data_IF_514686170217
#
_entry.id   IF_514686170217
#
_cell.length_a   1.000
_cell.length_b   1.000
_cell.length_c   1.000
_cell.angle_alpha   90.00
_cell.angle_beta   90.00
_cell.angle_gamma   90.00
#
_symmetry.space_group_name_H-M   'P 1'
#
loop_
_entity.id
_entity.type
_entity.pdbx_description
1 polymer ?
#
# COMPACT_ATOMS: atom_id res chain seq x y z
N UNK A 1 4.54 36.15 13.64
CA UNK A 1 5.89 35.30 13.18
C UNK A 1 5.81 34.07 12.47
N UNK A 2 6.38 34.54 11.23
CA UNK A 2 6.01 33.22 9.97
C UNK A 2 7.28 32.15 10.51
N UNK A 3 6.59 31.09 10.73
CA UNK A 3 7.96 29.53 11.02
C UNK A 3 8.37 29.59 9.61
N UNK A 4 9.70 29.32 9.62
CA UNK A 4 10.86 29.04 8.45
C UNK A 4 9.79 27.32 7.68
N UNK A 5 9.45 28.31 6.63
CA UNK A 5 8.96 26.79 5.83
C UNK A 5 10.29 25.90 5.66
N UNK A 6 9.54 24.58 5.65
CA UNK A 6 10.11 23.75 5.52
C UNK A 6 11.11 23.37 4.57
N UNK A 7 11.80 22.94 4.24
CA UNK A 7 12.43 22.20 2.63
C UNK A 7 11.76 21.04 2.38
N UNK A 8 10.86 20.48 1.03
CA UNK A 8 10.01 19.40 0.59
C UNK A 8 10.28 18.68 -0.45
N UNK A 9 10.56 17.47 -0.26
CA UNK A 9 10.58 15.95 -1.33
C UNK A 9 8.92 16.17 -1.67
N UNK A 10 8.62 16.27 -3.38
CA UNK A 10 7.49 16.44 -3.86
C UNK A 10 7.23 14.98 -4.49
N UNK A 11 6.28 14.39 -4.09
CA UNK A 11 5.87 12.75 -5.15
C UNK A 11 4.41 13.32 -5.93
N UNK A 12 4.56 13.16 -6.82
CA UNK A 12 3.78 13.14 -7.90
C UNK A 12 2.94 11.79 -8.36
N UNK A 13 1.43 11.53 -8.17
CA UNK A 13 1.12 10.77 -9.17
C UNK A 13 0.22 10.89 -10.19
N UNK A 14 0.32 11.26 -11.09
CA UNK A 14 -0.59 11.91 -12.72
C UNK A 14 -1.23 11.15 -13.11
N UNK A 15 -2.83 11.43 -13.19
CA UNK A 15 -3.70 10.70 -13.27
C UNK A 15 -5.03 11.02 -13.81
N UNK A 16 -6.13 10.53 -14.00
CA UNK A 16 -7.94 10.75 -13.78
C UNK A 16 -8.18 11.38 -12.65
N UNK A 17 -7.36 10.59 -11.71
CA UNK A 17 -7.11 10.37 -10.54
C UNK A 17 -5.66 11.39 -10.01
N UNK A 18 -5.23 12.24 -9.72
CA UNK A 18 -3.99 12.80 -9.19
C UNK A 18 -3.72 12.76 -7.69
N UNK A 19 -2.46 11.74 -7.21
CA UNK A 19 -2.00 11.99 -5.62
C UNK A 19 -0.95 13.22 -6.02
N UNK A 20 -0.72 14.04 -4.74
CA UNK A 20 0.37 14.98 -4.01
C UNK A 20 0.83 13.91 -2.56
N UNK A 21 2.38 13.98 -2.69
CA UNK A 21 2.52 13.86 -1.38
C UNK A 21 4.17 14.88 -1.02
N UNK A 22 3.91 15.28 0.36
CA UNK A 22 4.98 16.14 0.63
C UNK A 22 6.16 15.61 1.27
N UNK A 23 7.26 15.29 1.44
CA UNK A 23 8.10 14.83 2.60
C UNK A 23 9.09 16.12 2.97
N UNK A 24 9.30 16.73 4.46
CA UNK A 24 10.56 17.32 4.81
C UNK A 24 11.75 16.12 4.62
N UNK A 25 12.97 17.01 4.83
CA UNK A 25 14.14 16.64 4.98
C UNK A 25 14.32 15.62 6.19
N UNK A 26 13.18 15.39 6.93
CA UNK A 26 13.85 14.41 8.17
C UNK A 26 12.93 13.21 7.41
N UNK A 27 12.27 13.04 6.28
CA UNK A 27 11.74 11.83 6.03
C UNK A 27 10.12 11.97 6.18
N UNK A 28 9.51 12.80 7.04
CA UNK A 28 8.28 12.96 7.66
C UNK A 28 7.41 13.54 6.94
N UNK A 29 5.95 12.96 6.59
CA UNK A 29 4.89 12.92 5.86
C UNK A 29 4.21 14.49 5.89
N UNK A 30 4.09 15.49 5.30
CA UNK A 30 4.05 16.49 5.37
C UNK A 30 2.57 16.79 4.66
N UNK A 31 2.25 16.57 3.54
CA UNK A 31 1.14 16.67 2.70
C UNK A 31 0.80 15.26 2.40
N UNK A 32 -0.41 14.89 2.09
CA UNK A 32 -0.94 13.57 1.63
C UNK A 32 -2.05 13.79 1.31
N UNK A 33 -2.73 13.98 -0.27
CA UNK A 33 -4.02 14.22 -0.95
C UNK A 33 -4.49 13.52 -1.72
N UNK A 34 -5.34 13.23 -2.50
CA UNK A 34 -5.37 12.21 -3.73
C UNK A 34 -6.87 12.95 -4.09
N UNK A 35 -7.28 13.69 -5.63
CA UNK A 35 -8.20 13.93 -5.76
C UNK A 35 -8.93 13.51 -7.16
N UNK A 36 -9.80 13.39 -7.84
CA UNK A 36 -10.68 13.33 -9.37
C UNK A 36 -10.30 14.68 -9.51
N UNK A 37 -9.82 14.73 -11.39
CA UNK A 37 -9.76 15.82 -11.64
C UNK A 37 -8.80 17.12 -10.75
N UNK A 38 -7.84 16.70 -9.92
CA UNK A 38 -7.14 17.26 -9.36
C UNK A 38 -6.54 18.61 -10.03
N UNK A 39 -6.47 20.11 -9.77
CA UNK A 39 -5.62 20.64 -11.01
C UNK A 39 -4.50 20.98 -10.61
N UNK A 40 -3.20 20.98 -10.94
CA UNK A 40 -1.94 21.43 -11.31
C UNK A 40 -1.65 22.93 -10.09
N UNK A 41 -2.66 23.92 -10.49
CA UNK A 41 -2.82 24.93 -9.85
C UNK A 41 -2.68 24.56 -8.28
N UNK A 42 -3.57 24.08 -8.11
CA UNK A 42 -4.69 23.67 -6.45
C UNK A 42 -3.37 22.68 -5.85
N UNK A 43 -2.85 21.36 -6.84
CA UNK A 43 -1.82 21.00 -6.35
C UNK A 43 -0.53 21.74 -5.82
N UNK A 44 0.13 23.16 -6.60
CA UNK A 44 1.05 24.28 -6.03
C UNK A 44 0.63 24.58 -5.00
N UNK A 45 -0.69 25.01 -4.85
CA UNK A 45 -1.51 25.66 -3.76
C UNK A 45 -0.83 24.59 -2.55
N UNK A 46 -1.50 23.80 -2.61
CA UNK A 46 -1.31 22.95 -1.02
C UNK A 46 0.19 22.53 -0.77
N UNK A 47 0.88 22.57 -2.03
CA UNK A 47 2.21 22.47 -1.39
C UNK A 47 2.94 23.63 -0.78
N UNK A 48 2.74 24.76 -1.63
CA UNK A 48 3.06 25.97 -0.99
C UNK A 48 2.77 26.63 0.14
N UNK A 49 1.46 26.05 0.68
CA UNK A 49 1.06 26.57 2.18
C UNK A 49 1.85 25.41 2.91
N UNK A 50 2.52 24.19 2.96
CA UNK A 50 2.97 23.10 3.75
C UNK A 50 4.37 23.99 3.90
N UNK A 51 5.08 24.17 2.56
CA UNK A 51 6.90 24.07 2.92
C UNK A 51 6.73 24.67 1.36
N UNK A 52 8.40 24.62 1.14
CA UNK A 52 9.03 25.03 -0.04
C UNK A 52 9.82 23.86 -0.39
N UNK A 53 8.94 23.65 -1.83
CA UNK A 53 9.46 22.46 -2.33
C UNK A 53 10.77 22.43 -3.22
N UNK A 54 11.78 21.64 -2.90
CA UNK A 54 12.93 21.87 -3.45
C UNK A 54 13.39 20.47 -4.40
N UNK A 55 12.90 19.74 -4.61
CA UNK A 55 12.43 18.54 -5.38
C UNK A 55 11.16 18.04 -5.29
N UNK A 56 11.18 17.50 -6.90
CA UNK A 56 9.84 16.97 -7.76
C UNK A 56 10.34 15.32 -8.09
N UNK A 57 9.55 14.42 -7.71
CA UNK A 57 9.71 13.21 -8.27
C UNK A 57 8.33 12.72 -8.78
N UNK A 58 7.96 11.99 -10.21
CA UNK A 58 7.17 10.83 -10.12
C UNK A 58 7.69 9.40 -10.74
N UNK A 59 6.69 8.59 -10.60
CA UNK A 59 6.98 7.18 -11.04
C UNK A 59 7.74 6.86 -11.87
N UNK A 60 7.13 7.83 -12.78
CA UNK A 60 7.19 7.51 -14.47
C UNK A 60 9.09 8.02 -14.95
N UNK A 61 9.80 6.92 -16.03
CA UNK A 61 11.17 7.35 -16.21
C UNK A 61 10.82 8.81 -17.27
N UNK A 62 9.88 8.72 -17.92
CA UNK A 62 9.88 10.06 -18.10
C UNK A 62 8.68 10.85 -17.87
N UNK A 63 9.27 12.43 -17.28
CA UNK A 63 8.38 13.02 -16.48
C UNK A 63 6.78 14.07 -17.15
N UNK A 64 5.74 13.27 -16.93
CA UNK A 64 4.71 13.48 -17.60
C UNK A 64 4.44 15.34 -17.76
N UNK A 65 4.07 15.96 -19.18
CA UNK A 65 3.85 17.65 -19.14
C UNK A 65 3.56 18.23 -17.99
N UNK A 66 2.10 17.69 -17.21
CA UNK A 66 1.70 18.26 -15.65
C UNK A 66 2.64 18.94 -15.06
N UNK A 67 3.61 17.21 -14.79
CA UNK A 67 4.37 16.90 -13.83
C UNK A 67 5.53 17.77 -13.71
N UNK A 68 6.00 18.65 -15.11
CA UNK A 68 7.32 19.43 -15.69
C UNK A 68 6.45 21.10 -15.85
N UNK A 69 5.42 20.94 -15.53
CA UNK A 69 4.54 22.62 -15.09
C UNK A 69 4.48 22.82 -13.87
N UNK A 70 3.84 21.39 -13.18
CA UNK A 70 4.43 22.25 -11.47
C UNK A 70 5.69 21.98 -11.83
N UNK A 71 7.16 21.71 -11.87
CA UNK A 71 8.12 21.91 -11.35
C UNK A 71 8.57 23.37 -11.92
N UNK A 72 8.05 23.50 -12.85
CA UNK A 72 9.00 24.99 -13.27
C UNK A 72 7.95 25.81 -12.61
N UNK A 73 6.91 25.89 -12.17
CA UNK A 73 6.44 26.97 -11.54
C UNK A 73 7.04 26.47 -10.15
N UNK A 74 6.73 25.46 -9.53
CA UNK A 74 7.75 25.64 -8.28
C UNK A 74 8.76 26.21 -8.23
N UNK A 75 9.69 26.14 -9.37
CA UNK A 75 11.44 26.32 -9.08
C UNK A 75 12.29 24.70 -8.79
N UNK A 76 11.67 23.86 -8.89
CA UNK A 76 12.25 22.47 -7.92
C UNK A 76 13.03 21.69 -8.89
N UNK A 77 14.10 20.87 -8.14
CA UNK A 77 14.83 19.64 -9.36
C UNK A 77 13.71 18.58 -9.79
N UNK A 78 14.19 18.01 -10.82
CA UNK A 78 13.04 17.17 -11.21
C UNK A 78 13.98 16.05 -10.66
N UNK A 79 13.81 14.88 -9.79
CA UNK A 79 14.22 13.61 -9.93
C UNK A 79 13.46 12.45 -10.49
N UNK A 80 14.40 11.95 -11.53
CA UNK A 80 14.27 10.93 -12.29
C UNK A 80 14.65 9.20 -11.91
N UNK A 81 13.93 8.45 -11.94
CA UNK A 81 14.36 7.44 -11.22
C UNK A 81 14.94 6.48 -12.16
N UNK A 82 16.07 5.80 -11.97
CA UNK A 82 17.15 5.37 -13.01
C UNK A 82 16.52 4.19 -13.95
N UNK A 83 15.09 3.60 -13.24
CA UNK A 83 14.37 2.31 -13.62
C UNK A 83 12.85 2.76 -12.74
N UNK A 84 11.70 2.32 -13.44
CA UNK A 84 10.65 2.94 -13.39
C UNK A 84 10.86 1.81 -11.66
N UNK A 85 9.90 2.35 -11.13
CA UNK A 85 9.31 1.67 -9.50
C UNK A 85 9.15 0.00 -9.32
N UNK A 86 9.37 -0.70 -9.14
CA UNK A 86 8.69 -2.38 -9.57
C UNK A 86 7.51 -1.97 -8.12
N UNK A 87 6.41 -2.55 -8.95
CA UNK A 87 5.16 -2.56 -8.28
C UNK A 87 4.93 -3.06 -6.76
N UNK A 88 5.95 -4.03 -6.45
CA UNK A 88 6.44 -4.28 -5.37
C UNK A 88 7.17 -2.99 -3.95
N UNK A 89 7.81 -2.60 -4.70
CA UNK A 89 8.69 -1.23 -3.52
C UNK A 89 7.56 -0.21 -3.65
N UNK A 90 6.74 0.14 -4.52
CA UNK A 90 5.56 1.03 -4.20
C UNK A 90 4.69 0.34 -3.11
N UNK A 91 4.18 -1.07 -2.82
CA UNK A 91 3.60 -1.37 -2.08
C UNK A 91 4.23 -1.35 -0.73
N UNK A 92 5.52 -1.13 -0.44
CA UNK A 92 6.25 -1.64 0.79
C UNK A 92 6.70 0.31 1.69
N UNK A 93 6.45 0.84 0.52
CA UNK A 93 7.27 1.92 0.61
C UNK A 93 5.47 3.00 1.16
N UNK A 94 4.48 2.95 0.52
CA UNK A 94 3.44 3.98 0.37
C UNK A 94 2.86 3.54 1.47
N UNK A 95 2.33 4.44 2.37
CA UNK A 95 1.31 4.97 3.21
C UNK A 95 0.52 5.60 2.82
N UNK A 96 -0.82 5.18 2.77
CA UNK A 96 -2.25 5.83 2.20
C UNK A 96 -3.27 5.34 2.21
N UNK A 97 -4.59 6.08 1.94
CA UNK A 97 -5.47 5.18 1.77
C UNK A 97 -6.25 4.40 0.60
N UNK A 98 -5.69 5.04 -0.39
CA UNK A 98 -5.69 4.56 -1.42
C UNK A 98 -4.53 4.24 -2.63
N UNK A 99 -4.59 3.84 -3.98
CA UNK A 99 -3.30 3.37 -4.72
C UNK A 99 -2.39 4.72 -5.18
N UNK A 100 -3.05 5.99 -4.91
CA UNK A 100 -2.47 7.02 -5.77
C UNK A 100 -1.52 7.65 -4.90
N UNK A 101 -2.39 7.48 -3.44
CA UNK A 101 -1.84 8.23 -2.37
C UNK A 101 -0.06 7.38 -1.86
N UNK A 102 -0.63 5.81 -2.21
CA UNK A 102 0.65 4.71 -2.00
C UNK A 102 1.69 5.35 -3.01
N UNK A 103 1.49 5.83 -4.07
CA UNK A 103 2.01 5.92 -5.40
C UNK A 103 2.89 6.89 -5.11
N UNK A 104 2.41 8.03 -4.90
CA UNK A 104 2.83 9.37 -4.65
C UNK A 104 3.84 9.13 -3.49
N UNK A 105 3.31 8.53 -2.94
CA UNK A 105 4.45 8.38 -1.61
C UNK A 105 5.82 7.77 -1.71
N UNK A 106 5.68 6.44 -2.00
CA UNK A 106 6.79 5.52 -2.94
C UNK A 106 7.62 6.22 -3.92
N UNK A 107 6.76 7.61 -4.79
CA UNK A 107 7.90 8.62 -5.69
C UNK A 107 8.67 9.43 -4.51
N UNK A 108 8.05 9.86 -3.84
CA UNK A 108 8.84 11.11 -2.79
C UNK A 108 9.91 10.24 -1.97
N UNK A 109 9.65 9.27 -1.29
CA UNK A 109 10.60 8.38 -0.43
C UNK A 109 11.30 7.86 -1.34
N UNK A 110 11.37 7.49 -2.53
CA UNK A 110 12.74 6.98 -3.34
C UNK A 110 13.19 8.17 -3.46
N UNK A 111 12.76 9.05 -3.98
CA UNK A 111 13.81 10.59 -4.29
C UNK A 111 14.47 10.77 -3.06
N UNK A 112 14.01 10.72 -1.92
CA UNK A 112 14.36 10.73 -0.07
C UNK A 112 15.47 10.24 0.11
N UNK A 113 15.78 8.81 -0.14
CA UNK A 113 15.99 7.77 -0.07
C UNK A 113 17.76 7.88 -1.13
N UNK A 114 17.25 8.28 -2.29
CA UNK A 114 19.20 8.46 -2.87
C UNK A 114 19.51 9.38 -3.09
N UNK A 115 18.63 10.51 -2.34
CA UNK A 115 19.09 12.08 -1.93
C UNK A 115 20.10 11.93 -0.49
N UNK A 116 19.92 10.94 0.23
CA UNK A 116 20.47 11.08 1.37
C UNK A 116 22.19 11.72 1.10
N UNK A 117 22.47 11.68 0.46
CA UNK A 117 24.13 12.28 0.63
C UNK A 117 24.09 13.30 0.78
N UNK A 118 22.99 14.17 -0.08
CA UNK A 118 23.26 15.44 -0.32
C UNK A 118 22.25 15.98 0.59
N UNK A 119 21.59 15.88 0.92
CA UNK A 119 20.54 15.94 2.66
C UNK A 119 21.35 15.88 3.46
N UNK A 120 22.50 15.07 3.70
CA UNK A 120 23.45 14.95 4.91
C UNK A 120 24.39 16.13 4.62
N UNK A 121 24.60 16.35 3.29
CA UNK A 121 25.87 17.79 3.13
C UNK A 121 25.03 19.12 3.79
N UNK A 122 23.79 19.38 2.99
CA UNK A 122 22.92 20.45 3.30
C UNK A 122 22.90 20.54 4.81
N UNK A 123 22.52 19.31 5.81
CA UNK A 123 22.41 19.38 7.26
C UNK A 123 23.76 20.23 7.79
N UNK A 124 25.00 19.30 7.27
CA UNK A 124 26.30 20.07 7.75
C UNK A 124 26.52 21.33 7.67
N UNK A 125 26.17 21.92 6.40
CA UNK A 125 25.89 23.39 6.17
C UNK A 125 25.14 24.57 6.92
N UNK A 126 24.01 23.84 7.60
CA UNK A 126 23.16 23.97 8.36
C UNK A 126 23.29 24.26 9.63
N UNK A 127 24.04 23.26 10.27
CA UNK A 127 24.44 23.73 11.61
C UNK A 127 24.66 25.02 12.37
N UNK A 128 24.98 26.23 11.47
CA UNK A 128 25.10 27.20 11.49
C UNK A 128 23.90 28.16 11.64
N UNK A 129 22.85 27.72 10.60
CA UNK A 129 21.82 28.53 11.15
C UNK A 129 20.80 27.74 10.55
N UNK A 130 19.39 27.46 11.74
CA UNK A 130 18.57 26.86 11.51
C UNK A 130 17.25 27.62 10.37
N UNK A 131 17.41 28.65 10.39
CA UNK A 131 16.35 29.67 9.36
C UNK A 131 16.40 29.74 8.11
N UNK A 132 18.07 29.54 7.29
CA UNK A 132 18.27 28.98 6.33
C UNK A 132 17.80 27.72 5.62
N UNK A 133 17.88 26.33 6.32
CA UNK A 133 17.92 25.33 5.63
C UNK A 133 16.71 25.27 3.96
N UNK A 134 16.12 25.94 3.93
CA UNK A 134 15.06 26.03 2.83
C UNK A 134 15.55 26.68 1.61
N UNK A 135 16.79 27.69 1.90
CA UNK A 135 17.48 28.50 0.77
C UNK A 135 18.47 27.75 0.49
N UNK A 136 19.00 27.60 1.54
CA UNK A 136 20.21 26.12 1.11
C UNK A 136 20.32 25.18 0.27
N UNK A 137 18.92 24.53 1.11
CA UNK A 137 18.41 23.41 -0.04
C UNK A 137 17.98 23.73 -1.43
N UNK A 138 17.26 24.95 -1.70
CA UNK A 138 17.04 24.95 -2.47
C UNK A 138 18.17 25.49 -3.85
N UNK A 139 19.28 26.47 -3.23
CA UNK A 139 20.13 26.79 -4.06
C UNK A 139 21.24 25.70 -4.15
N UNK A 140 21.23 24.32 -3.56
CA UNK A 140 22.05 23.48 -3.58
C UNK A 140 21.35 22.21 -4.31
N UNK A 141 20.14 22.26 -4.74
CA UNK A 141 19.52 21.35 -5.77
C UNK A 141 19.01 22.27 -7.20
N UNK A 142 19.66 23.50 -7.10
CA UNK A 142 19.84 24.32 -8.35
C UNK A 142 20.91 24.17 -8.85
N UNK A 143 21.39 24.12 -10.42
CA UNK A 143 22.13 23.78 -10.92
C UNK A 143 23.18 24.33 -11.10
N UNK A 144 24.08 25.15 -10.08
CA UNK A 144 25.12 25.63 -9.69
C UNK A 144 25.62 25.28 -7.93
N UNK A 145 26.80 24.36 -8.52
CA UNK A 145 27.50 23.70 -7.16
C UNK A 145 28.48 25.04 -6.65
N UNK A 146 28.35 24.97 -5.44
CA UNK A 146 28.91 25.78 -4.69
C UNK A 146 30.30 25.50 -4.29
N UNK A 147 31.29 26.75 -4.84
CA UNK A 147 33.13 26.42 -4.49
C UNK A 147 33.26 27.02 -4.17
N UNK A 148 33.81 26.47 -2.67
CA UNK A 148 34.42 27.12 -1.43
C UNK A 148 35.85 28.05 -2.16
N UNK A 149 35.31 29.36 -2.09
CA UNK A 149 36.37 30.28 -2.18
C UNK A 149 37.45 30.27 -0.82
N UNK A 150 39.09 30.10 -1.63
CA UNK A 150 39.89 30.19 -0.88
C UNK A 150 40.51 31.68 -1.55
N UNK A 151 40.71 32.58 -0.34
CA UNK A 151 41.24 33.28 -0.39
C UNK A 151 42.52 33.77 0.13
N UNK A 152 43.06 34.27 -1.13
CA UNK A 152 44.80 34.39 -1.37
C UNK A 152 45.28 35.86 -0.48
N UNK A 153 46.73 35.19 0.66
CA UNK A 153 47.01 36.41 0.80
C UNK A 153 48.15 36.58 -0.06
N UNK A 154 48.49 37.59 -0.56
CA UNK A 154 49.49 38.27 -1.23
C UNK A 154 50.51 38.47 -0.08
N UNK A 155 51.99 37.80 -0.08
CA UNK A 155 52.91 38.65 0.70
C UNK A 155 53.71 39.29 0.15
N UNK A 156 53.87 40.50 0.41
CA UNK A 156 54.99 41.78 -0.31
C UNK A 156 56.32 41.17 0.25
N UNK A 157 57.63 40.68 -0.86
CA UNK A 157 58.88 40.73 -0.30
C UNK A 157 59.17 42.27 -0.06
N UNK A 158 59.81 42.33 0.83
CA UNK A 158 60.67 43.50 1.24
C UNK A 158 61.95 42.84 1.73
N UNK A 159 63.19 42.66 0.60
CA UNK A 159 64.65 43.04 0.54
C UNK A 159 65.39 43.60 1.59
N UNK A 160 65.50 43.47 2.81
CA UNK A 160 66.53 43.97 3.91
C UNK A 160 68.05 43.34 3.85
N UNK A 161 68.69 44.11 3.24
CA UNK A 161 70.80 44.16 3.79
C UNK A 161 70.64 43.47 5.29
N UNK A 162 72.14 42.55 5.47
CA UNK A 162 72.94 42.47 6.67
C UNK A 162 73.21 43.36 7.33
N UNK A 163 73.01 43.61 8.56
CA UNK A 163 74.51 43.69 9.66
C UNK A 163 73.86 43.86 10.82
N UNK A 164 74.24 42.97 11.57
CA UNK A 164 74.50 42.50 13.12
C UNK A 164 74.53 41.58 13.77
N UNK A 165 75.84 40.48 14.23
CA UNK A 165 76.16 38.98 14.00
C UNK A 165 76.23 38.72 15.23
N UNK A 166 75.99 39.32 16.77
CA UNK A 166 76.35 38.62 17.74
C UNK A 166 75.25 38.92 18.80
N UNK A 167 73.99 39.97 18.67
CA UNK A 167 73.13 39.77 19.42
C UNK A 167 71.91 39.18 19.02
N UNK A 168 71.50 38.71 17.35
CA UNK A 168 70.80 37.94 16.63
C UNK A 168 70.47 36.27 16.89
N UNK A 169 71.82 35.55 17.32
CA UNK A 169 72.05 34.53 17.11
C UNK A 169 71.56 33.67 18.37
N UNK A 170 71.31 34.48 19.62
CA UNK A 170 70.87 34.36 20.64
C UNK A 170 69.07 33.68 20.79
N UNK A 171 68.58 34.74 20.19
CA UNK A 171 67.51 35.00 19.65
C UNK A 171 66.93 33.70 18.55
N UNK A 172 67.67 34.16 17.66
CA UNK A 172 67.45 32.72 16.76
C UNK A 172 67.94 31.11 17.50
N UNK A 173 68.24 30.80 18.38
CA UNK A 173 68.83 29.81 18.88
C UNK A 173 67.63 29.59 20.51
N UNK A 174 66.70 30.80 20.72
CA UNK A 174 65.61 30.79 21.32
C UNK A 174 64.23 29.98 20.48
N UNK A 175 64.28 30.93 19.02
CA UNK A 175 63.15 30.37 18.21
C UNK A 175 63.37 29.17 18.29
N UNK A 176 64.57 28.53 17.28
CA UNK A 176 64.79 27.35 17.31
C UNK A 176 64.27 26.67 18.34
N UNK A 177 64.74 26.71 19.80
CA UNK A 177 64.04 25.45 20.46
C UNK A 177 62.34 26.27 20.63
N UNK A 178 61.82 27.18 20.77
CA UNK A 178 60.52 27.23 20.94
C UNK A 178 59.60 26.31 19.84
N UNK A 179 60.40 26.58 18.09
CA UNK A 179 59.87 26.16 16.74
C UNK A 179 59.48 24.27 17.54
N UNK A 180 61.04 23.74 17.85
CA UNK A 180 61.03 22.04 18.19
C UNK A 180 59.96 22.16 19.47
N UNK A 181 59.91 22.08 20.33
CA UNK A 181 58.89 22.31 20.85
C UNK A 181 57.70 22.05 20.52
N UNK A 182 57.35 23.22 19.18
CA UNK A 182 55.64 23.30 19.36
C UNK A 182 55.92 22.10 18.14
N UNK A 183 57.16 21.77 17.39
CA UNK A 183 57.02 20.37 16.41
C UNK A 183 56.38 19.48 16.94
N UNK A 184 57.31 19.31 18.18
CA UNK A 184 57.13 17.81 19.13
C UNK A 184 55.62 17.45 19.74
N UNK A 185 54.88 19.21 20.18
CA UNK A 185 53.47 19.15 20.39
C UNK A 185 52.63 18.99 19.31
N UNK A 186 53.06 19.26 18.01
CA UNK A 186 52.42 18.58 16.84
C UNK A 186 52.62 17.54 16.48
N UNK A 187 53.36 16.45 16.73
CA UNK A 187 53.85 15.53 16.79
C UNK A 187 52.78 14.51 16.97
N UNK A 188 53.05 14.95 19.02
CA UNK A 188 52.61 14.42 19.74
C UNK A 188 50.66 14.25 19.95
N UNK A 189 49.68 15.73 18.99
CA UNK A 189 48.54 15.73 18.80
C UNK A 189 48.10 15.12 17.42
N UNK A 190 49.36 15.08 16.84
CA UNK A 190 49.11 13.78 15.35
C UNK A 190 48.79 12.71 15.85
N UNK A 191 49.62 11.98 16.85
CA UNK A 191 49.56 10.75 17.32
C UNK A 191 48.86 10.49 18.34
N UNK A 192 48.35 11.58 18.71
CA UNK A 192 46.69 10.91 19.30
C UNK A 192 45.13 10.84 18.48
N UNK A 193 45.00 12.09 17.89
CA UNK A 193 44.73 11.88 16.18
C UNK A 193 44.49 10.89 15.40
N UNK A 194 45.23 10.06 15.39
CA UNK A 194 45.81 8.95 14.56
C UNK A 194 45.10 7.76 15.42
N UNK A 195 45.18 7.89 16.58
CA UNK A 195 44.78 7.00 17.59
C UNK A 195 43.51 6.83 17.56
N UNK A 196 42.72 8.04 17.72
CA UNK A 196 41.04 8.37 17.98
C UNK A 196 40.48 7.92 16.72
N UNK A 197 41.00 8.15 15.27
CA UNK A 197 40.91 7.72 14.18
C UNK A 197 40.68 6.64 13.93
N UNK A 198 41.45 5.51 14.53
CA UNK A 198 41.64 4.32 14.59
C UNK A 198 41.00 3.66 15.16
N UNK A 199 40.38 4.18 16.49
CA UNK A 199 39.81 3.50 17.08
C UNK A 199 38.22 4.15 16.76
N UNK A 200 37.62 5.20 16.19
CA UNK A 200 36.61 5.26 15.40
C UNK A 200 36.41 4.54 13.77
N UNK A 201 37.55 4.17 13.44
CA UNK A 201 37.28 3.58 12.10
C UNK A 201 37.13 2.11 12.65
N UNK A 202 37.39 1.72 13.77
CA UNK A 202 37.21 0.25 14.19
C UNK A 202 35.32 -0.23 14.69
N UNK A 203 34.96 1.32 15.45
CA UNK A 203 33.56 0.81 16.22
C UNK A 203 32.77 0.64 14.83
N UNK A 204 33.32 2.27 13.60
CA UNK A 204 32.28 1.98 12.62
C UNK A 204 31.82 0.87 11.75
N UNK A 205 33.45 0.20 12.00
CA UNK A 205 33.51 -1.29 11.10
C UNK A 205 32.65 -2.51 12.21
N UNK A 206 32.51 -2.15 13.05
CA UNK A 206 31.65 -2.95 14.27
C UNK A 206 30.07 -2.54 13.94
N UNK A 207 29.70 -1.40 13.86
CA UNK A 207 28.74 -1.22 13.69
C UNK A 207 27.87 -1.35 12.63
N UNK A 208 28.84 -1.36 11.16
CA UNK A 208 28.33 -1.52 10.00
C UNK A 208 28.10 -3.26 9.97
N UNK A 209 28.87 -3.70 10.81
CA UNK A 209 28.88 -5.68 10.60
C UNK A 209 27.23 -5.58 11.26
N UNK A 210 27.01 -4.96 12.26
CA UNK A 210 25.49 -5.38 13.14
C UNK A 210 24.74 -5.07 12.23
N UNK A 211 24.89 -3.76 11.55
CA UNK A 211 23.57 -3.10 10.96
C UNK A 211 22.96 -4.15 9.71
N UNK A 212 24.43 -4.57 8.95
CA UNK A 212 24.12 -5.76 8.16
C UNK A 212 23.56 -7.04 8.95
N UNK A 213 23.61 -7.30 9.91
CA UNK A 213 23.34 -8.49 10.36
C UNK A 213 21.97 -8.48 10.63
N UNK A 214 21.45 -7.43 11.01
CA UNK A 214 19.70 -6.93 11.42
C UNK A 214 19.07 -6.44 10.45
N UNK A 215 20.08 -6.14 9.04
CA UNK A 215 19.00 -5.78 8.06
C UNK A 215 18.89 -7.41 7.30
N UNK A 216 19.94 -8.32 7.41
CA UNK A 216 19.45 -9.55 7.31
C UNK A 216 18.49 -10.32 7.56
N UNK A 217 18.28 -10.21 8.63
CA UNK A 217 17.47 -10.94 9.86
C UNK A 217 16.08 -10.68 9.89
N UNK A 218 16.10 -9.10 9.49
CA UNK A 218 14.80 -8.32 9.24
C UNK A 218 14.53 -8.72 7.56
N UNK A 219 15.38 -8.94 6.37
CA UNK A 219 14.67 -9.48 5.76
C UNK A 219 14.25 -10.46 5.24
N UNK A 220 14.80 -11.54 6.17
CA UNK A 220 14.26 -13.19 5.98
C UNK A 220 12.83 -13.39 6.88
N UNK A 221 12.94 -12.02 8.06
CA UNK A 221 11.57 -12.08 8.70
C UNK A 221 10.22 -12.18 7.17
N UNK A 222 10.49 -10.61 6.62
CA UNK A 222 9.57 -10.21 5.77
C UNK A 222 9.19 -11.56 4.60
N UNK A 223 10.14 -12.21 4.43
CA UNK A 223 10.12 -13.52 3.26
C UNK A 223 9.15 -14.67 3.82
N UNK A 224 9.41 -14.61 5.45
CA UNK A 224 8.54 -15.96 5.74
C UNK A 224 7.47 -15.38 6.14
N UNK A 225 7.08 -14.08 6.74
CA UNK A 225 5.79 -13.70 6.59
C UNK A 225 4.74 -12.92 5.20
N UNK A 226 5.73 -13.14 4.72
CA UNK A 226 5.51 -13.00 3.03
C UNK A 226 4.52 -14.32 2.80
N UNK A 227 5.17 -15.56 2.91
CA UNK A 227 5.15 -16.85 2.67
C UNK A 227 4.07 -17.24 3.54
N UNK A 228 4.06 -17.17 5.07
CA UNK A 228 2.80 -17.22 5.91
C UNK A 228 1.81 -16.73 5.18
N UNK A 229 1.59 -15.47 5.00
CA UNK A 229 0.12 -14.78 4.83
C UNK A 229 -0.35 -15.72 3.36
N UNK A 230 0.56 -16.00 2.29
CA UNK A 230 0.60 -16.79 1.39
C UNK A 230 -0.46 -18.21 1.62
N UNK A 231 0.32 -19.02 2.14
CA UNK A 231 -0.13 -20.06 2.64
C UNK A 231 -1.77 -20.06 3.30
N UNK A 232 -1.41 -19.37 3.74
CA UNK A 232 -2.94 -18.50 4.88
C UNK A 232 -4.08 -18.12 3.71
N UNK A 233 -3.80 -17.77 3.21
CA UNK A 233 -4.27 -17.60 2.36
C UNK A 233 -5.19 -18.72 1.35
N UNK A 234 -4.50 -19.35 1.35
CA UNK A 234 -4.79 -20.95 0.04
C UNK A 234 -5.02 -21.72 1.42
N UNK A 235 -5.27 -21.74 2.73
CA UNK A 235 -5.79 -22.18 3.49
C UNK A 235 -7.00 -22.10 3.56
N UNK A 236 -7.45 -20.65 3.78
CA UNK A 236 -8.15 -19.74 3.86
C UNK A 236 -9.57 -20.57 2.80
N UNK A 237 -9.16 -20.19 1.43
CA UNK A 237 -9.83 -20.71 0.18
C UNK A 237 -10.37 -21.56 0.12
N UNK A 238 -9.34 -22.75 0.67
CA UNK A 238 -9.48 -24.63 0.39
C UNK A 238 -10.41 -24.82 1.47
N UNK A 239 -10.38 -23.91 3.23
CA UNK A 239 -11.62 -24.59 3.91
C UNK A 239 -12.75 -23.75 3.58
N UNK A 240 -12.86 -22.51 2.64
CA UNK A 240 -13.89 -22.43 2.69
C UNK A 240 -14.73 -23.13 1.11
N UNK A 241 -13.88 -23.88 0.21
CA UNK A 241 -14.13 -24.92 -0.80
C UNK A 241 -14.57 -26.50 -0.02
N UNK A 242 -13.88 -26.60 1.30
CA UNK A 242 -14.52 -27.69 1.73
C UNK A 242 -15.78 -27.45 2.64
N UNK A 243 -16.29 -26.41 2.98
CA UNK A 243 -17.43 -25.93 3.68
C UNK A 243 -18.39 -26.22 2.41
N UNK A 244 -18.51 -25.81 1.26
CA UNK A 244 -19.13 -25.89 0.22
C UNK A 244 -19.46 -27.17 -0.21
N UNK A 245 -18.72 -28.00 -0.48
CA UNK A 245 -18.80 -29.25 -0.32
C UNK A 245 -19.33 -29.67 0.70
N UNK A 246 -19.30 -29.41 1.60
CA UNK A 246 -19.73 -30.45 3.04
C UNK A 246 -21.00 -29.93 2.85
N UNK A 247 -21.89 -28.73 2.59
CA UNK A 247 -22.86 -28.61 2.36
C UNK A 247 -23.90 -29.34 1.32
N UNK A 248 -22.82 -28.93 -0.06
CA UNK A 248 -23.13 -29.94 -1.30
C UNK A 248 -23.57 -31.77 -0.69
N UNK A 249 -22.96 -31.89 -0.37
CA UNK A 249 -22.46 -33.95 0.23
C UNK A 249 -23.71 -33.74 1.00
N UNK A 250 -24.17 -33.01 1.99
CA UNK A 250 -25.40 -32.97 3.11
C UNK A 250 -26.70 -32.71 2.19
N UNK A 251 -26.60 -32.01 1.32
CA UNK A 251 -27.67 -31.97 0.58
C UNK A 251 -27.98 -33.35 -0.38
N UNK A 252 -27.04 -33.57 -0.67
CA UNK A 252 -27.48 -35.18 -1.54
C UNK A 252 -27.48 -36.33 -0.89
N UNK A 253 -27.34 -35.97 0.27
CA UNK A 253 -27.65 -37.38 1.13
C UNK A 253 -28.95 -37.13 1.55
N UNK A 254 -29.30 -35.91 1.78
CA UNK A 254 -30.86 -35.44 2.22
C UNK A 254 -31.70 -36.22 0.88
N UNK A 255 -31.28 -35.47 -0.32
CA UNK A 255 -31.92 -36.25 -1.73
C UNK A 255 -32.01 -37.83 -1.76
N UNK A 256 -30.90 -38.11 -1.68
CA UNK A 256 -31.05 -39.16 -1.82
C UNK A 256 -32.17 -40.35 -0.83
N UNK A 257 -31.87 -39.46 0.55
CA UNK A 257 -32.59 -40.42 1.61
C UNK A 257 -34.04 -40.16 1.26
N UNK A 258 -34.67 -39.02 0.15
CA UNK A 258 -36.14 -38.48 -0.32
C UNK A 258 -35.99 -39.63 -1.52
N UNK A 259 -35.41 -39.75 -2.60
CA UNK A 259 -35.63 -40.71 -3.53
C UNK A 259 -36.11 -42.41 -2.90
N UNK A 260 -35.20 -42.76 -1.63
CA UNK A 260 -35.07 -44.04 -1.42
C UNK A 260 -36.97 -43.85 -0.96
N UNK A 261 -37.41 -42.87 -0.23
CA UNK A 261 -38.58 -43.17 0.53
C UNK A 261 -39.67 -43.03 -0.21
N UNK A 262 -39.26 -42.16 -1.45
CA UNK A 262 -40.04 -41.72 -2.86
C UNK A 262 -40.30 -43.54 -3.64
N UNK A 263 -39.23 -44.14 -3.89
CA UNK A 263 -39.16 -45.43 -4.29
C UNK A 263 -40.19 -46.23 -3.82
N UNK A 264 -39.74 -46.84 -2.33
CA UNK A 264 -40.76 -47.22 -1.69
C UNK A 264 -41.98 -47.07 -1.45
N UNK A 265 -42.64 -45.82 -1.53
CA UNK A 265 -43.87 -45.21 -1.68
C UNK A 265 -44.90 -45.53 -2.99
N UNK A 266 -43.66 -45.48 -4.05
CA UNK A 266 -44.14 -45.69 -5.63
C UNK A 266 -44.45 -47.31 -5.78
N UNK A 267 -43.51 -48.14 -4.95
CA UNK A 267 -43.70 -50.04 -4.84
C UNK A 267 -45.34 -50.05 -4.11
N UNK A 268 -45.58 -48.87 -3.39
CA UNK A 268 -46.37 -49.44 -2.09
C UNK A 268 -48.06 -48.35 -3.04
N UNK A 269 -47.59 -48.12 -4.11
CA UNK A 269 -48.98 -47.85 -5.28
C UNK A 269 -49.00 -46.47 -4.82
N UNK A 270 -48.17 -45.07 -4.96
CA UNK A 270 -47.89 -44.04 -4.76
C UNK A 270 -47.99 -43.39 -6.47
N UNK A 271 -48.56 -42.28 -6.59
CA UNK A 271 -48.77 -41.86 -8.01
C UNK A 271 -47.26 -41.05 -8.21
N UNK A 272 -46.53 -40.81 -9.67
CA UNK A 272 -45.72 -39.79 -9.35
C UNK A 272 -46.14 -38.44 -10.29
N UNK A 273 -46.32 -36.94 -9.45
CA UNK A 273 -47.34 -35.77 -10.07
C UNK A 273 -46.37 -34.95 -10.29
N UNK A 274 -46.27 -34.32 -11.33
CA UNK A 274 -45.61 -33.54 -12.02
C UNK A 274 -45.34 -32.22 -11.29
N UNK A 275 -44.65 -31.14 -10.35
CA UNK A 275 -44.20 -29.76 -9.99
C UNK A 275 -44.65 -28.77 -10.60
N UNK A 276 -45.52 -27.96 -10.98
CA UNK A 276 -45.36 -26.61 -11.99
C UNK A 276 -44.88 -25.33 -10.36
N UNK A 277 -44.08 -24.87 -11.27
CA UNK A 277 -43.39 -23.80 -10.82
C UNK A 277 -43.31 -22.40 -12.11
N UNK A 278 -44.49 -21.93 -12.01
CA UNK A 278 -44.53 -20.69 -12.61
C UNK A 278 -45.44 -20.79 -14.33
N UNK A 279 -44.91 -20.24 -15.56
CA UNK A 279 -45.50 -20.73 -16.75
C UNK A 279 -44.84 -21.40 -17.23
N UNK A 280 -45.56 -22.98 -17.38
CA UNK A 280 -45.09 -24.29 -17.97
C UNK A 280 -45.96 -23.74 -19.31
N UNK A 281 -45.46 -24.08 -20.67
CA UNK A 281 -45.99 -23.81 -21.74
C UNK A 281 -47.29 -25.19 -21.81
N UNK A 282 -47.00 -26.32 -20.99
CA UNK A 282 -48.29 -27.52 -20.96
C UNK A 282 -48.48 -27.67 -19.37
N UNK A 283 -49.29 -27.61 -19.17
CA UNK A 283 -50.00 -27.94 -17.78
C UNK A 283 -50.54 -29.33 -17.87
N UNK A 284 -50.09 -30.30 -16.92
CA UNK A 284 -50.37 -32.21 -17.18
C UNK A 284 -52.33 -31.68 -16.53
N UNK A 285 -52.27 -33.05 -16.67
CA UNK A 285 -53.86 -32.64 -15.92
C UNK A 285 -54.04 -33.08 -14.68
N UNK A 286 -52.35 -33.53 -14.09
CA UNK A 286 -52.51 -33.56 -12.78
C UNK A 286 -51.97 -32.93 -12.30
N UNK A 287 -51.45 -32.31 -11.33
CA UNK A 287 -50.36 -31.49 -11.11
C UNK A 287 -50.49 -30.39 -9.63
N UNK A 288 -49.07 -30.73 -8.72
CA UNK A 288 -48.89 -29.95 -7.52
C UNK A 288 -47.94 -28.17 -8.26
N UNK A 289 -47.98 -27.92 -6.83
CA UNK A 289 -47.42 -26.12 -6.87
C UNK A 289 -47.39 -25.92 -5.35
N UNK A 290 -46.27 -25.03 -5.76
CA UNK A 290 -45.78 -24.70 -3.95
C UNK A 290 -46.19 -23.27 -4.12
N UNK A 291 -47.17 -22.55 -4.58
CA UNK A 291 -47.60 -21.18 -4.90
C UNK A 291 -49.22 -21.66 -4.85
N UNK A 292 -49.80 -20.67 -4.22
CA UNK A 292 -51.12 -20.43 -3.63
C UNK A 292 -51.68 -19.46 -4.91
N UNK A 293 -50.89 -18.89 -5.43
CA UNK A 293 -51.25 -17.34 -6.93
C UNK A 293 -51.41 -18.69 -8.29
N UNK A 294 -50.09 -19.49 -8.64
CA UNK A 294 -50.52 -20.78 -9.51
C UNK A 294 -51.52 -21.85 -9.52
N UNK A 295 -52.11 -22.16 -8.09
CA UNK A 295 -53.23 -22.89 -7.99
C UNK A 295 -54.44 -22.33 -8.40
N UNK A 296 -54.54 -21.10 -7.62
CA UNK A 296 -55.95 -20.25 -8.18
C UNK A 296 -55.87 -20.21 -9.45
N UNK A 297 -54.78 -19.74 -10.33
CA UNK A 297 -55.34 -19.34 -11.30
C UNK A 297 -55.13 -20.57 -12.52
N UNK A 298 -54.91 -21.57 -11.97
CA UNK A 298 -54.75 -22.53 -13.19
C UNK A 298 -56.33 -23.70 -12.41
N UNK A 299 -56.91 -23.57 -10.93
CA UNK A 299 -58.07 -24.09 -10.97
C UNK A 299 -59.06 -22.95 -11.39
N UNK A 300 -59.19 -21.83 -11.71
CA UNK A 300 -59.90 -21.03 -12.36
C UNK A 300 -60.05 -21.59 -14.15
N UNK A 301 -58.62 -22.03 -14.38
CA UNK A 301 -58.75 -22.64 -15.79
C UNK A 301 -59.33 -24.32 -16.15
N UNK A 302 -59.70 -24.74 -14.80
CA UNK A 302 -59.94 -26.11 -15.50
C UNK A 302 -58.90 -27.13 -14.86
N UNK A 303 -57.98 -26.99 -14.40
CA UNK A 303 -56.92 -28.14 -13.64
C UNK A 303 -57.06 -28.54 -12.54
N UNK A 304 -56.91 -29.66 -12.63
CA UNK A 304 -57.02 -30.92 -11.22
C UNK A 304 -55.32 -30.14 -10.71
N UNK A 305 -54.74 -28.76 -9.83
CA UNK A 305 -53.80 -28.73 -9.24
C UNK A 305 -53.98 -28.33 -8.04
N UNK A 306 -53.52 -28.98 -7.03
CA UNK A 306 -53.62 -29.04 -5.10
C UNK A 306 -52.14 -28.16 -4.97
N UNK A 307 -51.77 -28.01 -3.60
CA UNK A 307 -50.95 -27.60 -2.87
C UNK A 307 -50.16 -28.46 -2.33
N UNK A 308 -48.90 -28.65 -2.88
CA UNK A 308 -47.96 -29.88 -2.24
C UNK A 308 -48.21 -29.81 -0.67
N UNK A 309 -48.51 -28.87 0.33
CA UNK A 309 -49.04 -29.08 1.78
C UNK A 309 -50.05 -29.54 1.83
N UNK A 310 -51.06 -30.15 0.89
CA UNK A 310 -52.86 -30.59 1.12
C UNK A 310 -52.74 -31.79 0.43
N UNK A 311 -51.47 -32.28 -0.24
CA UNK A 311 -51.66 -34.49 -0.48
C UNK A 311 -50.67 -34.41 0.24
N UNK A 312 -50.59 -35.80 0.61
CA UNK A 312 -49.89 -36.25 1.35
C UNK A 312 -48.81 -37.03 0.97
N UNK A 313 -47.45 -36.85 0.91
CA UNK A 313 -46.10 -37.36 0.08
C UNK A 313 -44.93 -36.81 0.02
N UNK A 314 -44.21 -37.28 -0.74
CA UNK A 314 -42.94 -36.99 -0.70
C UNK A 314 -42.07 -35.71 -1.72
N UNK A 315 -42.20 -34.71 -1.49
CA UNK A 315 -41.65 -33.82 -2.23
C UNK A 315 -40.19 -34.31 -2.85
N UNK A 316 -39.94 -34.15 -4.36
CA UNK A 316 -38.57 -34.13 -5.00
C UNK A 316 -38.49 -32.84 -5.61
N UNK A 317 -37.55 -32.81 -6.22
CA UNK A 317 -36.85 -31.34 -7.46
C UNK A 317 -38.47 -31.50 -8.25
N UNK A 318 -38.69 -31.54 -9.17
CA UNK A 318 -39.34 -31.32 -10.21
C UNK A 318 -41.08 -32.63 -10.33
N UNK A 319 -40.74 -33.30 -9.06
CA UNK A 319 -41.79 -33.83 -8.99
C UNK A 319 -42.37 -34.24 -7.46
N UNK A 320 -43.25 -35.05 -7.20
CA UNK A 320 -44.29 -35.19 -6.17
C UNK A 320 -45.03 -36.55 -6.18
N UNK A 321 -44.47 -37.43 -5.24
CA UNK A 321 -44.80 -38.73 -4.73
C UNK A 321 -46.39 -38.50 -4.10
N UNK A 322 -46.81 -38.90 -4.36
CA UNK A 322 -48.37 -38.36 -4.00
C UNK A 322 -48.96 -40.15 -3.24
N UNK A 323 -48.82 -40.28 -2.08
CA UNK A 323 -49.63 -41.50 -1.54
C UNK A 323 -51.33 -41.78 -2.04
N UNK A 324 -51.85 -40.42 -1.68
CA UNK A 324 -53.51 -40.47 -2.60
C UNK A 324 -53.16 -39.09 -3.29
N UNK A 325 -53.99 -38.74 -4.51
CA UNK A 325 -54.17 -37.68 -5.63
C UNK A 325 -55.73 -37.78 -5.59
N UNK A 326 -55.88 -36.38 -5.67
CA UNK A 326 -57.81 -36.02 -5.65
C UNK A 326 -58.37 -36.15 -6.92
N UNK A 327 -59.19 -37.18 -7.43
CA UNK A 327 -59.24 -37.09 -8.93
C UNK A 327 -60.44 -36.33 -9.72
N UNK A 328 -60.82 -35.14 -8.70
CA UNK A 328 -61.73 -33.98 -9.41
C UNK A 328 -61.91 -33.24 -8.55
N UNK A 329 -62.48 -32.34 -9.24
CA UNK A 329 -62.65 -30.81 -8.37
C UNK A 329 -63.94 -30.64 -7.69
N UNK A 330 -64.62 -32.35 -7.64
CA UNK A 330 -66.08 -31.81 -6.65
C UNK A 330 -65.74 -32.52 -5.83
N UNK A 331 -64.47 -33.23 -5.17
CA UNK A 331 -64.38 -33.89 -3.82
C UNK A 331 -63.75 -33.11 -2.96
N UNK A 332 -63.39 -31.99 -3.43
CA UNK A 332 -62.57 -31.42 -2.12
C UNK A 332 -63.48 -30.77 -0.98
N UNK A 333 -64.89 -30.27 -1.28
CA UNK A 333 -65.88 -29.73 -0.72
C UNK A 333 -66.43 -31.03 0.74
N UNK A 334 -66.50 -32.48 -0.07
CA UNK A 334 -66.85 -33.66 0.57
C UNK A 334 -65.23 -33.74 1.67
N UNK A 335 -64.16 -33.62 1.00
CA UNK A 335 -63.15 -33.77 2.00
C UNK A 335 -62.97 -32.70 3.40
N UNK A 336 -62.83 -31.66 2.89
CA UNK A 336 -63.24 -30.51 3.82
C UNK A 336 -64.55 -30.87 5.29
N UNK A 337 -65.68 -31.40 4.66
CA UNK A 337 -66.68 -31.48 5.40
C UNK A 337 -66.29 -33.04 5.96
N UNK A 338 -65.27 -33.78 5.76
CA UNK A 338 -65.13 -35.19 6.58
C UNK A 338 -64.22 -34.80 7.52
N UNK A 339 -63.55 -33.83 7.24
CA UNK A 339 -62.18 -33.78 8.05
C UNK A 339 -62.65 -32.46 9.27
N UNK A 340 -64.00 -31.53 8.92
CA UNK A 340 -64.89 -30.97 9.95
C UNK A 340 -65.63 -32.35 10.89
N UNK A 341 -66.27 -33.03 10.66
CA UNK A 341 -66.98 -33.77 10.97
C UNK A 341 -66.21 -35.02 12.01
N UNK A 342 -65.21 -35.00 11.72
CA UNK A 342 -63.96 -35.58 12.54
C UNK A 342 -63.30 -35.15 14.00
N UNK A 343 -63.95 -33.60 14.16
CA UNK A 343 -63.14 -32.77 14.87
C UNK A 343 -64.15 -32.80 16.04
#
# INVERSE_FOLDING_TARGET
MNKPKKALIIGIDPGSTSAVAALDLDGKIQLLESGKNFPPSEIIERIVKVGKPVVIASDKGKTPSTVEDIRTSLGAKIFEPDQDLDSQRKKQLGKGSNSHEKDAVASAVHAYKNLQREIRKIEKYNDRLETERPEIAKRYFSDRPLKPEKTEKEEENTDITQENNKASQAEKDREKERLRTKVRNLEDQVKALKSELGEEKQGKKQLRSKYEDLKEGKRDKIVKDQEISKREGIINEKNSEIQELEEELKNAEIREKQYKKAISKLKDGAEIIPIINGRSEEVPERSVTRSDEIKERLRKRGFNIHKIEEIKGIELKDHYIAEDFPDTAENFEEIIEEYKESR
#
